data_IF_759439386268
#
_entry.id   IF_759439386268
#
_cell.length_a   1.000
_cell.length_b   1.000
_cell.length_c   1.000
_cell.angle_alpha   90.00
_cell.angle_beta   90.00
_cell.angle_gamma   90.00
#
_symmetry.space_group_name_H-M   'P 1'
#
loop_
_entity.id
_entity.type
_entity.pdbx_description
1 polymer ?
#
# COMPACT_ATOMS: atom_id res chain seq x y z
N UNK A 1 -7.83 19.86 -2.16
CA UNK A 1 -7.74 18.92 -1.11
C UNK A 1 -6.98 17.68 -1.49
N UNK A 2 -6.01 17.58 -0.97
CA UNK A 2 -4.81 16.93 -0.78
C UNK A 2 -5.57 15.21 -1.55
N UNK A 3 -4.84 14.35 -2.24
CA UNK A 3 -4.77 13.08 -2.51
C UNK A 3 -5.12 12.39 -1.43
N UNK A 4 -6.10 10.91 -1.30
CA UNK A 4 -5.99 10.50 -0.30
C UNK A 4 -6.41 9.33 -0.73
N UNK A 5 -5.47 8.47 0.10
CA UNK A 5 -5.25 6.88 -0.17
C UNK A 5 -5.61 5.40 1.22
N UNK A 6 -5.99 4.45 0.96
CA UNK A 6 -6.49 3.53 1.77
C UNK A 6 -5.55 2.18 1.33
N UNK A 7 -5.33 1.55 2.72
CA UNK A 7 -4.25 0.30 2.16
C UNK A 7 -5.68 -0.72 2.82
N UNK A 8 -5.55 -2.16 1.97
CA UNK A 8 -6.21 -3.23 2.66
C UNK A 8 -5.64 -3.95 2.42
N UNK A 9 -5.02 -4.56 3.86
CA UNK A 9 -3.81 -6.14 3.51
C UNK A 9 -4.82 -7.41 4.00
N UNK A 10 -4.55 -8.26 3.06
CA UNK A 10 -5.64 -9.76 2.96
C UNK A 10 -4.95 -10.68 3.23
N UNK A 11 -5.41 -11.71 4.08
CA UNK A 11 -4.63 -12.84 5.02
C UNK A 11 -5.10 -13.11 5.92
N UNK A 12 -5.38 -14.03 6.04
CA UNK A 12 -6.00 -14.81 7.99
C UNK A 12 -4.74 -14.88 8.73
N UNK A 13 -3.54 -15.22 8.06
CA UNK A 13 -2.39 -15.37 8.75
C UNK A 13 -1.49 -13.83 9.07
N UNK A 14 -1.91 -12.90 8.51
CA UNK A 14 -1.66 -11.21 8.79
C UNK A 14 -3.06 -11.31 9.95
N UNK A 15 -4.11 -10.98 9.49
CA UNK A 15 -5.11 -10.63 10.40
C UNK A 15 -5.64 -11.64 11.74
N UNK A 16 -4.79 -13.05 12.05
CA UNK A 16 -4.47 -13.34 13.18
C UNK A 16 -3.01 -13.14 13.85
N UNK A 17 -2.39 -12.43 13.43
CA UNK A 17 -0.86 -11.84 13.88
C UNK A 17 0.26 -13.23 13.80
N UNK A 18 0.17 -14.36 12.92
CA UNK A 18 0.97 -15.42 12.58
C UNK A 18 1.90 -14.71 11.66
N UNK A 19 1.47 -13.78 10.50
CA UNK A 19 2.73 -13.18 10.12
C UNK A 19 2.44 -11.73 10.49
N UNK A 20 3.66 -11.03 10.63
CA UNK A 20 3.50 -9.56 10.94
C UNK A 20 3.49 -9.12 9.33
N UNK A 21 2.37 -8.37 9.29
CA UNK A 21 2.22 -7.01 8.08
C UNK A 21 3.46 -6.76 7.81
N UNK A 22 4.56 -6.23 6.52
CA UNK A 22 5.46 -5.96 6.02
C UNK A 22 4.91 -4.64 4.98
N UNK A 23 4.13 -4.95 4.29
CA UNK A 23 3.17 -3.74 3.06
C UNK A 23 2.83 -3.18 3.60
N UNK A 24 1.68 -2.77 4.66
CA UNK A 24 0.83 -1.83 5.04
C UNK A 24 2.30 -0.61 5.35
N UNK A 25 2.99 -1.09 6.13
CA UNK A 25 4.19 -0.31 6.29
C UNK A 25 4.47 0.76 5.10
N UNK A 26 5.62 -0.40 4.64
CA UNK A 26 6.15 -0.03 3.31
C UNK A 26 4.90 0.98 2.28
N UNK A 27 4.01 0.46 2.16
CA UNK A 27 3.49 1.19 0.99
C UNK A 27 2.93 2.54 1.66
N UNK A 28 2.36 2.36 3.09
CA UNK A 28 2.54 4.01 4.16
C UNK A 28 3.48 5.09 3.45
N UNK A 29 5.08 4.22 3.60
CA UNK A 29 5.85 4.94 3.54
C UNK A 29 6.44 5.53 1.67
N UNK A 30 5.77 4.75 0.86
CA UNK A 30 5.87 5.23 -0.35
C UNK A 30 4.85 6.15 -0.83
N UNK A 31 3.76 6.10 0.12
CA UNK A 31 2.53 7.12 -0.34
C UNK A 31 2.95 8.36 -0.11
N UNK A 32 3.75 8.28 1.31
CA UNK A 32 4.21 9.51 1.70
C UNK A 32 4.96 10.54 1.32
N UNK A 33 5.71 9.58 0.81
CA UNK A 33 7.18 9.85 -0.35
C UNK A 33 6.34 10.44 -2.07
N UNK A 34 5.53 10.31 -2.12
CA UNK A 34 4.79 10.77 -3.05
C UNK A 34 3.88 12.08 -2.71
N UNK A 35 3.48 12.56 -1.56
CA UNK A 35 2.95 13.55 -1.15
C UNK A 35 1.10 13.30 -0.96
N UNK A 36 0.83 11.82 -0.64
CA UNK A 36 -0.36 11.80 -0.91
C UNK A 36 -0.96 10.98 0.77
N UNK A 37 -1.85 11.54 1.23
CA UNK A 37 -2.38 11.69 2.66
C UNK A 37 -2.76 10.08 2.60
N UNK A 38 -2.03 9.52 3.43
CA UNK A 38 -2.49 7.93 4.02
C UNK A 38 -3.58 8.17 5.20
N UNK A 39 -5.05 7.84 4.87
CA UNK A 39 -6.24 7.56 5.48
C UNK A 39 -6.19 6.31 6.03
N UNK A 40 -6.01 5.63 6.10
CA UNK A 40 -6.50 3.84 6.97
C UNK A 40 -5.71 2.47 6.05
N UNK A 41 -5.16 2.21 7.13
CA UNK A 41 -4.53 1.04 6.62
C UNK A 41 -5.26 -0.04 7.89
N UNK A 42 -5.96 -1.01 6.79
CA UNK A 42 -7.05 -2.24 7.09
C UNK A 42 -6.41 -3.31 7.00
N UNK A 43 -7.03 -4.42 8.15
CA UNK A 43 -6.46 -5.95 8.10
C UNK A 43 -7.69 -6.64 7.66
N UNK A 44 -7.66 -7.49 7.09
CA UNK A 44 -8.60 -8.77 6.91
C UNK A 44 -8.56 -9.58 6.60
N UNK A 45 -9.12 -10.70 7.10
CA UNK A 45 -9.29 -12.56 6.37
C UNK A 45 -9.23 -12.36 5.00
N UNK A 46 -9.12 -13.33 4.41
CA UNK A 46 -9.51 -13.53 3.20
C UNK A 46 -11.33 -13.54 2.11
N UNK A 47 -12.00 -13.98 3.24
CA UNK A 47 -13.55 -13.99 2.76
C UNK A 47 -13.54 -12.50 1.83
N UNK A 48 -14.50 -12.85 0.81
CA UNK A 48 -14.80 -12.09 -0.04
C UNK A 48 -16.06 -10.82 0.62
N UNK A 49 -16.54 -11.11 1.89
CA UNK A 49 -17.56 -10.26 2.49
C UNK A 49 -16.55 -9.83 2.92
N UNK A 50 -15.75 -9.84 3.99
CA UNK A 50 -14.62 -9.00 4.47
C UNK A 50 -13.80 -7.90 3.73
N UNK A 51 -13.40 -8.18 2.83
CA UNK A 51 -12.48 -7.98 1.67
C UNK A 51 -13.40 -6.41 0.96
N UNK A 52 -14.82 -6.89 0.64
CA UNK A 52 -15.73 -5.67 0.09
C UNK A 52 -16.03 -4.47 1.09
N UNK A 53 -16.45 -5.07 2.52
CA UNK A 53 -16.29 -4.41 3.43
C UNK A 53 -15.26 -3.56 3.98
N UNK A 54 -14.34 -3.81 3.69
CA UNK A 54 -12.62 -2.47 3.61
C UNK A 54 -12.65 -1.94 2.32
N UNK A 55 -13.19 -2.25 1.29
CA UNK A 55 -13.53 -1.34 0.22
C UNK A 55 -14.20 -0.57 -0.10
N UNK A 56 -15.51 -1.16 0.32
CA UNK A 56 -16.72 -0.11 0.99
C UNK A 56 -16.50 1.23 1.87
N UNK A 57 -15.67 0.27 2.85
CA UNK A 57 -15.55 1.63 4.01
C UNK A 57 -14.43 2.62 3.39
N UNK A 58 -13.23 2.01 3.11
CA UNK A 58 -12.63 3.10 2.18
C UNK A 58 -13.11 4.21 1.30
N UNK A 59 -13.98 3.60 0.19
CA UNK A 59 -15.06 4.40 -0.60
C UNK A 59 -15.72 5.27 0.09
N UNK A 60 -16.45 5.09 1.23
CA UNK A 60 -16.86 6.02 1.91
C UNK A 60 -16.18 6.89 2.64
N UNK A 61 -14.74 6.40 3.17
CA UNK A 61 -14.07 7.80 3.73
C UNK A 61 -13.30 8.59 2.50
N UNK A 62 -13.97 8.74 1.08
CA UNK A 62 -13.47 9.53 0.12
C UNK A 62 -12.08 9.70 -0.26
N UNK A 63 -11.37 8.17 -0.05
CA UNK A 63 -9.95 8.17 -0.47
C UNK A 63 -10.32 8.22 -2.06
N UNK A 64 -8.93 8.70 -2.98
CA UNK A 64 -8.78 8.48 -4.17
C UNK A 64 -8.56 7.20 -4.72
N UNK A 65 -7.84 6.96 -3.51
CA UNK A 65 -6.60 5.60 -4.38
C UNK A 65 -6.99 4.47 -2.75
N UNK A 66 -7.16 3.19 -3.95
CA UNK A 66 -7.21 2.06 -2.77
C UNK A 66 -5.75 0.99 -3.50
N UNK A 67 -5.46 0.47 -2.18
CA UNK A 67 -4.61 -0.58 -2.76
C UNK A 67 -4.83 -1.53 -1.72
N UNK A 68 -4.60 -2.81 -2.40
CA UNK A 68 -4.82 -4.09 -2.25
C UNK A 68 -3.88 -4.84 -1.92
N UNK A 69 -3.61 -5.66 -0.66
CA UNK A 69 -1.99 -6.13 -0.53
C UNK A 69 -2.42 -8.14 -0.14
N UNK A 70 -2.14 -8.98 -1.05
CA UNK A 70 -2.91 -10.15 -0.69
C UNK A 70 -3.84 -10.90 -1.47
N UNK A 71 -4.16 -12.28 -1.69
CA UNK A 71 -4.88 -13.07 -2.01
C UNK A 71 -5.11 -12.99 -3.56
N UNK A 72 -4.00 -13.11 -4.21
CA UNK A 72 -3.63 -13.48 -5.47
C UNK A 72 -3.35 -14.38 -6.19
N UNK A 73 -3.21 -15.74 -5.17
CA UNK A 73 -2.31 -17.10 -5.13
C UNK A 73 -3.41 -17.99 -6.06
N UNK A 74 -3.22 -19.15 -6.52
CA UNK A 74 -3.96 -19.92 -7.22
C UNK A 74 -5.32 -20.74 -6.46
N UNK A 75 -5.05 -20.23 -5.01
CA UNK A 75 -6.23 -21.64 -4.29
C UNK A 75 -7.47 -20.98 -4.06
N UNK A 76 -8.33 -21.67 -3.66
CA UNK A 76 -9.44 -21.11 -3.90
C UNK A 76 -10.30 -19.91 -2.78
N UNK A 77 -8.84 -19.86 -1.79
CA UNK A 77 -9.72 -18.93 -1.19
C UNK A 77 -8.66 -17.56 -1.91
N UNK A 78 -8.03 -17.38 -2.39
CA UNK A 78 -7.48 -16.41 -3.28
C UNK A 78 -8.39 -15.78 -4.37
N UNK A 79 -9.38 -14.52 -3.93
CA UNK A 79 -10.35 -14.15 -4.46
C UNK A 79 -10.70 -12.39 -4.36
N UNK A 80 -9.12 -11.74 -4.31
CA UNK A 80 -9.30 -10.62 -4.32
C UNK A 80 -9.45 -9.71 -5.72
N UNK A 81 -8.83 -10.07 -6.45
CA UNK A 81 -9.31 -9.52 -7.83
C UNK A 81 -10.69 -9.96 -8.02
N UNK A 82 -11.61 -11.02 -7.92
CA UNK A 82 -13.14 -11.10 -8.41
C UNK A 82 -13.97 -10.21 -7.19
N UNK A 83 -13.50 -10.38 -6.01
CA UNK A 83 -13.68 -8.61 -5.08
C UNK A 83 -13.82 -7.52 -5.84
N UNK A 84 -12.06 -7.03 -6.16
CA UNK A 84 -12.31 -5.97 -6.19
C UNK A 84 -13.39 -5.57 -7.72
N UNK A 85 -12.93 -6.81 -8.51
CA UNK A 85 -14.18 -6.42 -9.89
C UNK A 85 -15.36 -6.18 -9.61
N UNK A 86 -15.86 -6.78 -8.72
CA UNK A 86 -17.76 -6.67 -7.87
C UNK A 86 -17.70 -5.36 -7.68
N UNK A 87 -16.70 -4.96 -6.30
CA UNK A 87 -16.89 -4.04 -6.51
C UNK A 87 -16.52 -2.75 -6.89
N UNK A 88 -15.76 -2.59 -8.16
CA UNK A 88 -15.77 -1.37 -9.45
C UNK A 88 -16.86 -1.74 -10.90
N UNK A 89 -17.95 -2.80 -10.18
CA UNK A 89 -19.05 -2.87 -11.41
C UNK A 89 -18.26 -3.32 -13.15
N UNK A 90 -16.95 -4.41 -12.33
CA UNK A 90 -16.52 -5.04 -13.68
C UNK A 90 -16.96 -6.52 -13.98
N UNK A 91 -16.94 -7.13 -14.90
CA UNK A 91 -17.14 -8.20 -15.73
C UNK A 91 -15.47 -8.64 -15.18
N UNK A 92 -15.14 -9.96 -15.03
CA UNK A 92 -13.74 -10.86 -15.05
C UNK A 92 -13.60 -11.13 -16.51
N UNK A 93 -12.59 -11.66 -17.37
CA UNK A 93 -11.98 -12.11 -18.45
C UNK A 93 -10.54 -12.41 -18.15
N UNK A 94 -10.72 -13.93 -19.05
CA UNK A 94 -9.51 -14.73 -19.20
C UNK A 94 -8.62 -13.82 -19.93
N UNK A 95 -7.59 -13.04 -19.85
CA UNK A 95 -6.41 -12.89 -20.39
C UNK A 95 -5.66 -14.07 -20.94
N UNK A 96 -5.64 -14.33 -22.69
CA UNK A 96 -5.13 -15.21 -22.54
C UNK A 96 -3.37 -15.12 -23.00
N UNK A 97 -2.73 -13.80 -23.01
CA UNK A 97 -1.60 -13.42 -23.26
C UNK A 97 -0.80 -13.54 -21.50
N UNK A 98 -1.76 -13.47 -20.84
CA UNK A 98 -1.16 -13.38 -19.57
C UNK A 98 -1.29 -14.71 -18.95
N UNK A 99 -2.32 -15.80 -19.21
CA UNK A 99 -2.66 -17.08 -18.88
C UNK A 99 -0.82 -17.68 -19.38
N UNK A 100 -0.15 -17.44 -21.04
CA UNK A 100 0.44 -18.05 -21.39
C UNK A 100 1.99 -17.15 -20.59
N UNK A 101 2.02 -16.14 -20.25
CA UNK A 101 3.04 -15.69 -19.59
C UNK A 101 3.19 -16.71 -17.98
N UNK A 102 2.18 -16.75 -17.66
CA UNK A 102 2.14 -16.95 -16.21
C UNK A 102 2.54 -18.95 -16.33
N UNK A 103 2.11 -19.58 -17.59
CA UNK A 103 2.65 -21.08 -18.07
C UNK A 103 3.99 -20.79 -17.87
N UNK A 104 5.04 -20.00 -19.09
CA UNK A 104 6.26 -19.64 -19.27
C UNK A 104 6.81 -20.02 -17.50
N UNK A 105 6.77 -18.57 -16.71
CA UNK A 105 7.12 -18.86 -15.66
C UNK A 105 7.07 -20.13 -14.27
N UNK A 106 6.03 -20.76 -14.93
CA UNK A 106 6.01 -21.61 -14.02
C UNK A 106 6.44 -23.57 -14.56
N UNK A 107 6.78 -22.73 -16.14
CA UNK A 107 7.22 -24.28 -16.49
C UNK A 107 8.85 -24.64 -15.78
N UNK A 108 9.69 -24.10 -15.53
CA UNK A 108 10.58 -23.92 -14.78
C UNK A 108 10.93 -24.82 -13.58
N UNK A 109 9.53 -24.44 -12.61
CA UNK A 109 9.30 -24.78 -11.27
C UNK A 109 8.84 -26.08 -11.60
N UNK A 110 7.79 -26.56 -12.20
CA UNK A 110 7.34 -27.59 -12.42
C UNK A 110 8.53 -28.69 -12.88
N UNK A 111 9.19 -28.62 -14.00
CA UNK A 111 11.02 -29.43 -14.21
C UNK A 111 11.57 -29.52 -13.04
N UNK A 112 11.42 -28.80 -12.28
CA UNK A 112 11.50 -29.50 -10.99
C UNK A 112 10.93 -30.59 -10.32
N UNK A 113 9.91 -31.07 -10.40
CA UNK A 113 9.26 -32.25 -9.91
C UNK A 113 8.70 -33.36 -10.97
N UNK A 114 9.78 -34.43 -10.36
CA UNK A 114 9.07 -35.75 -11.43
C UNK A 114 8.98 -36.94 -10.53
N UNK A 115 8.32 -37.73 -11.23
CA UNK A 115 7.43 -38.54 -10.13
C UNK A 115 6.30 -38.78 -9.62
N UNK A 116 5.72 -39.64 -8.77
CA UNK A 116 4.44 -39.64 -8.13
C UNK A 116 4.05 -37.96 -7.74
N UNK A 117 5.00 -37.41 -7.01
CA UNK A 117 5.00 -36.27 -6.28
C UNK A 117 4.53 -35.13 -7.42
N UNK A 118 4.65 -35.04 -8.86
CA UNK A 118 4.76 -34.37 -9.60
C UNK A 118 2.96 -33.98 -9.77
N UNK A 119 2.86 -32.39 -9.39
CA UNK A 119 1.37 -31.62 -9.83
C UNK A 119 0.66 -32.38 -10.75
N UNK A 120 -0.35 -32.57 -10.92
CA UNK A 120 -1.10 -32.48 -11.68
C UNK A 120 -1.26 -31.75 -12.86
N UNK A 121 -1.16 -32.03 -13.98
CA UNK A 121 -1.22 -31.02 -15.39
C UNK A 121 -2.50 -29.93 -15.23
N UNK A 122 -3.82 -31.07 -15.12
CA UNK A 122 -5.46 -30.29 -15.24
C UNK A 122 -5.36 -29.01 -14.01
N UNK A 123 -4.72 -29.76 -13.02
CA UNK A 123 -4.92 -28.76 -12.04
C UNK A 123 -3.88 -27.52 -11.54
N UNK A 124 -2.50 -27.59 -12.59
CA UNK A 124 -1.55 -26.08 -13.02
C UNK A 124 -2.10 -25.45 -13.86
N UNK A 125 -3.07 -25.79 -14.66
CA UNK A 125 -3.69 -25.17 -15.76
C UNK A 125 -4.89 -24.35 -15.72
N UNK A 126 -5.91 -24.95 -14.17
CA UNK A 126 -6.98 -24.10 -13.90
C UNK A 126 -6.35 -23.04 -12.63
N UNK A 127 -5.21 -23.51 -12.35
CA UNK A 127 -4.49 -22.46 -11.52
C UNK A 127 -3.88 -21.04 -11.94
N UNK A 128 -3.43 -21.54 -13.13
CA UNK A 128 -2.97 -20.56 -14.00
C UNK A 128 -4.08 -19.70 -14.71
N UNK A 129 -4.88 -20.30 -15.75
CA UNK A 129 -6.26 -19.88 -15.53
C UNK A 129 -6.87 -18.38 -14.80
N UNK A 130 -7.16 -19.54 -13.24
CA UNK A 130 -7.99 -18.07 -12.30
C UNK A 130 -6.33 -17.14 -12.22
N UNK A 131 -5.22 -17.13 -12.27
CA UNK A 131 -4.55 -15.86 -12.04
C UNK A 131 -4.91 -15.08 -13.45
N UNK A 132 -5.06 -15.45 -14.68
CA UNK A 132 -5.10 -14.46 -15.39
C UNK A 132 -6.45 -14.41 -15.86
N UNK A 133 -7.44 -14.47 -14.77
CA UNK A 133 -8.60 -13.59 -14.89
C UNK A 133 -8.28 -12.44 -14.35
N UNK A 134 -8.83 -11.56 -15.14
CA UNK A 134 -8.66 -10.32 -14.93
C UNK A 134 -9.57 -9.06 -15.04
N UNK A 135 -10.00 -8.07 -14.74
CA UNK A 135 -11.08 -6.88 -14.60
C UNK A 135 -11.43 -6.39 -15.38
N UNK A 136 -12.21 -5.73 -16.79
CA UNK A 136 -12.55 -5.39 -18.11
C UNK A 136 -11.82 -4.23 -17.60
N UNK A 137 -11.04 -3.90 -18.82
CA UNK A 137 -10.76 -2.14 -18.75
C UNK A 137 -9.58 -2.11 -17.44
N UNK A 138 -8.66 -2.81 -16.60
CA UNK A 138 -7.80 -2.85 -15.95
C UNK A 138 -6.66 -3.06 -16.61
N UNK A 139 -5.80 -2.22 -16.25
CA UNK A 139 -4.31 -2.55 -16.51
C UNK A 139 -3.58 -3.45 -15.71
N UNK A 140 -2.99 -4.80 -16.74
CA UNK A 140 -2.13 -5.31 -15.87
C UNK A 140 -0.42 -5.30 -15.77
N UNK A 141 -0.30 -5.68 -14.35
CA UNK A 141 1.20 -5.60 -13.96
C UNK A 141 1.42 -7.01 -14.13
N UNK A 142 2.27 -6.69 -15.06
CA UNK A 142 3.17 -8.36 -15.32
C UNK A 142 3.78 -8.70 -13.77
N UNK A 143 3.32 -9.80 -13.55
CA UNK A 143 4.04 -10.89 -12.60
C UNK A 143 5.62 -10.95 -12.26
N UNK A 144 5.96 -10.76 -11.03
CA UNK A 144 7.39 -10.78 -10.33
C UNK A 144 7.07 -12.49 -10.39
N UNK A 145 6.38 -12.76 -9.33
CA UNK A 145 6.31 -14.27 -9.38
C UNK A 145 4.90 -14.97 -10.14
N UNK A 146 4.31 -15.09 -9.69
CA UNK A 146 3.30 -15.87 -10.54
C UNK A 146 1.99 -14.96 -10.47
N UNK A 147 1.95 -14.59 -10.04
CA UNK A 147 0.23 -13.50 -9.36
C UNK A 147 0.56 -12.55 -10.03
N UNK A 148 -0.23 -11.83 -10.77
CA UNK A 148 -0.25 -10.73 -12.05
C UNK A 148 -0.74 -9.64 -10.68
N UNK A 149 -1.10 -8.25 -11.04
CA UNK A 149 -1.00 -7.05 -10.03
C UNK A 149 -2.35 -6.54 -11.54
N UNK A 150 -2.91 -5.92 -10.53
CA UNK A 150 -3.98 -5.31 -11.99
C UNK A 150 -4.60 -4.00 -11.19
N UNK A 151 -4.48 -2.65 -12.12
CA UNK A 151 -5.11 -1.25 -12.02
C UNK A 151 -6.38 -1.05 -12.53
N UNK A 152 -7.38 -1.04 -11.60
CA UNK A 152 -9.03 -0.67 -12.22
C UNK A 152 -8.89 0.55 -12.01
N UNK A 153 -9.52 1.18 -12.93
CA UNK A 153 -9.48 2.67 -13.34
C UNK A 153 -10.95 2.91 -12.40
N UNK A 154 -11.14 4.13 -11.41
CA UNK A 154 -12.28 3.95 -11.26
C UNK A 154 -12.36 5.60 -10.33
N UNK A 155 -13.17 5.51 -9.04
CA UNK A 155 -13.34 6.15 -8.00
C UNK A 155 -14.05 5.77 -6.81
N UNK A 156 -12.93 5.48 -6.03
CA UNK A 156 -11.75 5.54 -6.06
C UNK A 156 -10.88 4.37 -7.19
N UNK A 157 -10.02 4.93 -7.79
CA UNK A 157 -8.77 3.57 -8.62
C UNK A 157 -8.48 2.97 -7.30
N UNK A 158 -8.78 1.28 -8.12
CA UNK A 158 -8.15 0.21 -7.12
C UNK A 158 -6.66 -0.34 -7.52
N UNK A 159 -5.69 -0.39 -7.07
CA UNK A 159 -4.59 -1.35 -7.30
C UNK A 159 -4.44 -2.57 -6.28
N UNK A 160 -4.25 -3.47 -7.07
CA UNK A 160 -4.13 -4.53 -6.36
C UNK A 160 -2.86 -5.59 -6.99
N UNK A 161 -2.35 -5.60 -5.52
CA UNK A 161 -0.71 -6.36 -5.46
C UNK A 161 -0.66 -7.85 -4.62
N UNK A 162 0.60 -8.67 -4.89
CA UNK A 162 0.42 -9.84 -4.04
C UNK A 162 0.94 -9.66 -2.62
N UNK A 163 0.88 -10.80 -2.12
CA UNK A 163 1.37 -10.66 -0.93
C UNK A 163 2.55 -10.61 -0.64
N UNK A 164 3.14 -11.57 -1.08
CA UNK A 164 4.72 -11.56 -1.20
C UNK A 164 5.45 -9.90 -1.22
N UNK A 165 6.34 -9.47 -0.28
CA UNK A 165 6.86 -7.92 -0.16
C UNK A 165 7.65 -8.11 -1.05
N UNK A 166 8.60 -9.10 -2.05
CA UNK A 166 9.45 -9.19 -3.06
C UNK A 166 8.67 -9.04 -4.86
N UNK A 167 7.36 -8.86 -4.39
CA UNK A 167 6.59 -9.31 -6.04
C UNK A 167 6.00 -7.94 -5.78
N UNK A 168 5.19 -7.59 -4.66
CA UNK A 168 4.19 -6.46 -4.51
C UNK A 168 5.29 -4.59 -4.32
N UNK A 169 6.37 -4.67 -4.32
CA UNK A 169 7.46 -3.90 -4.27
C UNK A 169 7.68 -3.50 -5.65
N UNK A 170 8.27 -4.24 -6.51
CA UNK A 170 8.48 -3.50 -8.17
C UNK A 170 7.34 -3.94 -8.72
N UNK A 171 5.92 -4.30 -8.17
CA UNK A 171 4.86 -4.00 -8.99
C UNK A 171 4.19 -2.90 -8.71
N UNK A 172 4.78 -2.42 -7.37
CA UNK A 172 3.75 -0.86 -6.93
C UNK A 172 4.78 0.01 -7.64
N UNK A 173 5.67 0.07 -8.16
CA UNK A 173 6.58 1.00 -9.23
C UNK A 173 6.00 1.16 -10.48
N UNK A 174 5.72 0.07 -11.01
CA UNK A 174 4.83 0.11 -11.95
C UNK A 174 3.80 0.60 -12.17
N UNK A 175 2.65 0.48 -10.79
CA UNK A 175 1.27 0.58 -10.79
C UNK A 175 1.26 2.49 -10.76
N UNK A 176 2.57 2.90 -10.04
CA UNK A 176 2.33 4.27 -10.14
C UNK A 176 2.43 4.77 -11.21
N UNK A 177 3.14 4.55 -12.22
CA UNK A 177 3.42 5.04 -13.77
C UNK A 177 2.05 4.55 -14.72
N UNK A 178 1.32 4.17 -13.99
CA UNK A 178 -0.02 4.30 -14.60
C UNK A 178 -0.77 5.09 -14.80
N UNK A 179 -1.47 5.58 -15.73
CA UNK A 179 -2.32 6.75 -15.70
C UNK A 179 -3.32 6.91 -15.00
N UNK A 180 -4.31 5.95 -14.47
CA UNK A 180 -5.01 5.71 -13.99
C UNK A 180 -4.49 6.03 -12.15
N UNK A 181 -3.27 5.55 -12.02
CA UNK A 181 -3.04 6.05 -10.71
C UNK A 181 -2.67 7.39 -10.88
N UNK A 182 -2.14 7.87 -11.85
CA UNK A 182 -1.40 9.09 -11.71
C UNK A 182 -2.58 9.86 -11.88
N UNK A 183 -3.82 9.88 -12.09
CA UNK A 183 -5.02 10.60 -11.90
C UNK A 183 -5.58 10.69 -10.61
N UNK A 184 -5.63 9.76 -10.00
CA UNK A 184 -6.02 9.60 -8.68
C UNK A 184 -5.36 10.26 -7.78
N UNK A 185 -3.57 10.20 -8.08
CA UNK A 185 -2.96 10.86 -7.37
C UNK A 185 -2.81 12.64 -8.07
N UNK A 186 -3.25 13.16 -8.80
CA UNK A 186 -3.18 14.37 -9.38
C UNK A 186 -3.19 15.78 -8.19
N UNK A 187 -4.31 15.36 -7.34
CA UNK A 187 -4.15 16.55 -5.64
C UNK A 187 -2.98 16.25 -5.04
N UNK A 188 -2.08 15.36 -5.09
CA UNK A 188 -1.09 15.16 -4.34
C UNK A 188 -0.21 16.20 -3.88
N UNK A 189 0.32 16.33 -2.54
CA UNK A 189 0.94 17.73 -2.21
C UNK A 189 2.23 17.64 -1.74
N UNK A 190 3.10 18.33 -2.46
CA UNK A 190 4.63 18.22 -2.53
C UNK A 190 5.08 18.23 -0.73
N UNK A 191 5.36 17.45 0.04
CA UNK A 191 5.75 17.63 1.13
C UNK A 191 7.57 17.39 1.36
N UNK A 192 7.86 18.06 2.26
CA UNK A 192 9.60 17.75 2.50
C UNK A 192 9.18 17.15 4.17
N UNK A 193 9.89 16.14 3.98
CA UNK A 193 10.15 15.37 5.68
C UNK A 193 11.47 15.16 6.20
N UNK A 194 11.52 15.67 7.58
CA UNK A 194 12.36 15.76 8.85
C UNK A 194 12.36 15.19 9.20
N UNK A 195 13.31 14.62 10.09
CA UNK A 195 13.58 13.51 11.35
C UNK A 195 14.53 13.71 12.32
N UNK A 196 14.29 14.19 13.11
CA UNK A 196 15.32 14.34 14.27
C UNK A 196 15.36 13.64 15.46
N UNK A 197 16.35 13.11 16.15
CA UNK A 197 16.41 12.45 17.21
C UNK A 197 17.16 13.09 18.14
N UNK A 198 16.30 12.82 19.64
CA UNK A 198 16.68 13.40 20.57
C UNK A 198 16.77 12.74 21.76
N UNK A 199 18.31 12.51 22.57
CA UNK A 199 18.53 11.61 23.72
C UNK A 199 18.35 12.25 25.00
N UNK A 200 18.14 11.30 25.92
CA UNK A 200 18.11 11.73 27.17
C UNK A 200 16.94 12.73 27.31
N UNK A 201 15.94 13.33 26.68
CA UNK A 201 14.79 14.04 27.24
C UNK A 201 13.41 13.51 26.96
N UNK A 202 13.04 13.18 28.53
CA UNK A 202 12.11 12.43 28.93
C UNK A 202 10.17 13.29 27.57
N UNK A 203 9.59 12.45 27.23
CA UNK A 203 8.34 12.68 26.04
C UNK A 203 7.53 13.98 26.79
N UNK A 204 7.46 14.19 27.89
CA UNK A 204 7.25 15.28 29.09
C UNK A 204 7.77 17.00 28.87
N UNK A 205 9.02 16.58 28.70
CA UNK A 205 9.70 17.43 28.01
C UNK A 205 9.64 17.45 26.47
N UNK A 206 9.47 17.13 26.09
CA UNK A 206 9.51 17.23 24.48
C UNK A 206 8.04 18.14 23.98
N UNK A 207 6.68 17.33 24.93
CA UNK A 207 5.52 17.94 24.87
C UNK A 207 5.81 19.34 25.37
N UNK A 208 6.21 20.24 26.42
CA UNK A 208 6.63 21.12 26.49
C UNK A 208 7.05 21.64 25.80
N UNK A 209 8.18 21.87 25.48
CA UNK A 209 8.74 22.66 24.09
C UNK A 209 8.49 22.74 23.00
N UNK A 210 7.59 21.50 22.52
CA UNK A 210 6.50 21.70 21.55
C UNK A 210 5.56 22.81 21.04
N UNK A 211 4.59 22.98 22.40
CA UNK A 211 3.92 23.88 23.76
C UNK A 211 4.48 25.48 23.19
N UNK A 212 5.71 25.47 23.90
CA UNK A 212 6.82 26.98 23.70
C UNK A 212 6.90 26.95 21.88
N UNK A 213 6.96 26.26 21.60
CA UNK A 213 7.50 25.64 19.96
C UNK A 213 6.34 26.89 19.22
N UNK A 214 5.21 26.41 19.44
CA UNK A 214 3.80 26.38 19.17
C UNK A 214 3.74 28.17 19.08
N UNK A 215 4.25 29.17 20.46
CA UNK A 215 3.76 30.26 20.49
C UNK A 215 5.19 30.83 19.87
N UNK A 216 6.28 30.91 19.57
CA UNK A 216 7.24 31.27 19.06
C UNK A 216 7.60 31.24 17.47
N UNK A 217 6.62 30.09 17.06
CA UNK A 217 7.13 29.53 15.50
C UNK A 217 5.74 30.42 14.89
N UNK A 218 6.23 31.26 13.62
CA UNK A 218 5.29 31.78 13.00
C UNK A 218 4.55 30.83 12.02
N UNK A 219 3.29 30.39 11.38
CA UNK A 219 3.00 29.70 10.90
C UNK A 219 3.15 27.59 11.40
N UNK A 220 3.62 27.74 12.67
CA UNK A 220 3.33 26.32 13.36
C UNK A 220 2.84 25.42 12.61
N UNK A 221 0.89 26.20 12.51
CA UNK A 221 0.03 25.34 12.08
C UNK A 221 0.05 24.58 10.75
N UNK A 222 1.22 24.72 9.87
CA UNK A 222 1.94 24.50 9.23
C UNK A 222 2.58 23.06 9.03
N UNK A 223 3.11 23.02 10.13
CA UNK A 223 4.17 21.74 10.66
C UNK A 223 3.33 20.57 10.83
N UNK A 224 3.08 19.56 10.28
CA UNK A 224 2.67 18.16 10.64
C UNK A 224 3.55 17.61 11.49
N UNK A 225 3.85 17.55 12.99
CA UNK A 225 4.95 17.08 13.95
C UNK A 225 3.97 15.41 14.86
N UNK A 226 5.09 14.92 14.44
CA UNK A 226 4.74 13.44 15.13
C UNK A 226 6.03 13.30 15.77
N UNK A 227 5.94 12.20 17.07
CA UNK A 227 6.89 11.86 17.96
C UNK A 227 6.40 9.98 18.59
N UNK A 228 7.26 10.03 18.56
CA UNK A 228 8.02 8.64 19.01
C UNK A 228 8.90 8.27 19.58
N UNK A 229 8.59 7.83 21.22
CA UNK A 229 9.64 6.73 21.86
C UNK A 229 10.16 5.60 21.40
N UNK A 230 10.95 5.64 20.77
CA UNK A 230 11.65 4.41 20.53
C UNK A 230 13.04 4.05 21.01
N UNK A 231 13.38 2.80 21.51
CA UNK A 231 14.64 2.01 22.08
C UNK A 231 15.32 3.68 22.94
N UNK A 232 14.48 4.20 23.52
CA UNK A 232 15.04 5.04 24.33
C UNK A 232 15.62 6.47 23.68
N UNK A 233 15.06 6.19 22.52
CA UNK A 233 15.26 7.79 21.64
C UNK A 233 13.92 8.07 21.21
N UNK A 234 14.16 9.94 21.30
CA UNK A 234 12.57 10.69 20.88
C UNK A 234 13.35 10.84 19.37
N UNK A 235 12.23 10.15 18.58
CA UNK A 235 12.28 10.31 16.95
C UNK A 235 10.81 11.92 16.85
N UNK A 236 11.39 12.66 16.29
CA UNK A 236 10.32 14.04 15.69
C UNK A 236 10.00 13.58 14.27
N UNK A 237 9.26 13.59 14.05
CA UNK A 237 9.18 13.85 12.37
C UNK A 237 8.23 14.82 12.23
N UNK A 238 8.86 15.75 11.35
CA UNK A 238 8.28 17.21 10.73
C UNK A 238 8.10 16.58 9.03
N UNK A 239 6.60 17.17 8.91
CA UNK A 239 6.22 17.39 7.42
C UNK A 239 5.42 18.49 7.25
N UNK A 240 6.27 19.04 6.01
CA UNK A 240 5.53 20.77 5.88
C UNK A 240 5.71 20.97 4.76
N UNK A 241 4.70 21.41 3.88
CA UNK A 241 4.92 22.29 2.68
C UNK A 241 6.43 22.84 2.23
N UNK A 242 6.78 22.87 1.09
CA UNK A 242 8.17 23.84 0.91
C UNK A 242 8.49 25.13 1.18
N UNK A 243 6.60 25.99 1.06
CA UNK A 243 6.70 27.29 1.62
C UNK A 243 6.55 27.41 2.83
N UNK A 244 6.66 26.21 4.01
CA UNK A 244 6.36 26.88 4.90
C UNK A 244 8.16 25.98 5.85
N UNK A 245 9.35 25.68 4.78
CA UNK A 245 10.62 25.66 5.37
C UNK A 245 10.81 26.92 6.52
N UNK A 246 10.61 27.83 6.61
CA UNK A 246 10.81 29.07 7.52
C UNK A 246 10.49 28.70 8.89
N UNK A 247 9.37 28.10 8.76
CA UNK A 247 8.00 27.77 10.02
C UNK A 247 9.41 26.23 10.83
N UNK A 248 9.79 25.73 9.64
CA UNK A 248 10.99 23.98 10.22
C UNK A 248 12.02 24.45 10.77
N UNK A 249 12.89 25.59 9.99
CA UNK A 249 13.70 26.10 10.59
C UNK A 249 13.60 27.05 11.87
N UNK A 250 12.69 27.55 11.93
CA UNK A 250 12.31 28.07 13.49
C UNK A 250 11.61 26.91 14.62
N UNK A 251 11.37 26.04 14.25
CA UNK A 251 11.52 25.15 15.07
C UNK A 251 12.13 24.11 15.62
N UNK A 252 13.27 23.78 14.14
CA UNK A 252 14.71 23.21 14.99
C UNK A 252 15.43 24.02 15.27
N UNK A 253 15.43 25.32 15.23
CA UNK A 253 16.20 26.10 16.40
C UNK A 253 15.52 26.26 17.59
N UNK A 254 14.41 26.27 18.30
CA UNK A 254 13.86 26.32 19.52
C UNK A 254 14.24 24.52 20.00
N UNK A 255 14.15 23.49 19.39
CA UNK A 255 14.76 22.13 19.47
C UNK A 255 16.10 21.65 19.75
N UNK A 256 17.13 22.88 19.26
CA UNK A 256 18.62 22.70 19.41
C UNK A 256 18.79 22.96 20.83
N UNK A 257 18.00 24.31 21.47
CA UNK A 257 18.11 24.51 23.10
C UNK A 257 18.26 23.82 23.80
N UNK A 258 17.45 22.35 23.52
CA UNK A 258 17.07 21.78 24.55
C UNK A 258 18.07 20.54 24.49
#
# INVERSE_FOLDING_TARGET
MSARAGIVVTGTEVLTGRVADRNGPWLADRLLELGVELAHITICGDRPKDIESQLRFLAAEGVDLIITSGGLGPTADDLTVDTVARFCGRDVVLDTELESRIADIIAPMLARYSGPDAPDLETVLAANRKQAMVPVGATILDPVGTAPGVVVPGTPTVVVLPGPPRELQPMWRKAVETAAVQEALAGRTHYQQQMIRMFGLPESGLADTLRQAQQVVGDFHRLEITTCLRRGELEIVTRYEPDAAAAYDQLLAVLRER
#
